data_IF_176699915637
#
_entry.id   IF_176699915637
#
_cell.length_a   1.000
_cell.length_b   1.000
_cell.length_c   1.000
_cell.angle_alpha   90.00
_cell.angle_beta   90.00
_cell.angle_gamma   90.00
#
_symmetry.space_group_name_H-M   'P 1'
#
loop_
_entity.id
_entity.type
_entity.pdbx_description
1 polymer ?
#
# COMPACT_ATOMS: atom_id res chain seq x y z
N UNK A 1 -47.30 12.65 1.91
CA UNK A 1 -46.37 12.75 2.61
C UNK A 1 -45.35 11.50 2.00
N UNK A 2 -45.30 10.60 1.64
CA UNK A 2 -44.33 9.30 1.80
C UNK A 2 -43.15 9.49 0.46
N UNK A 3 -43.64 9.83 -0.18
CA UNK A 3 -42.47 10.38 -1.83
C UNK A 3 -40.97 10.52 -0.83
N UNK A 4 -40.98 11.41 -0.01
CA UNK A 4 -39.88 12.65 0.10
C UNK A 4 -39.06 11.45 0.92
N UNK A 5 -39.50 10.89 1.79
CA UNK A 5 -38.56 9.85 2.73
C UNK A 5 -37.90 9.20 1.63
N UNK A 6 -38.02 8.38 0.66
CA UNK A 6 -37.51 7.67 -0.06
C UNK A 6 -36.34 8.11 -0.54
N UNK A 7 -36.56 9.57 -1.25
CA UNK A 7 -35.31 10.34 -1.95
C UNK A 7 -34.12 10.42 -0.92
N UNK A 8 -34.87 10.97 0.49
CA UNK A 8 -33.55 11.01 1.81
C UNK A 8 -32.82 9.59 1.39
N UNK A 9 -33.34 8.47 1.55
CA UNK A 9 -32.33 7.03 1.52
C UNK A 9 -31.47 7.22 1.21
N UNK A 10 -32.12 7.47 -0.77
CA UNK A 10 -31.04 7.27 -2.13
C UNK A 10 -30.04 8.08 -1.45
N UNK A 11 -29.55 9.59 -0.86
CA UNK A 11 -28.61 10.37 -0.96
C UNK A 11 -27.67 9.32 0.15
N UNK A 12 -28.11 9.30 1.09
CA UNK A 12 -27.38 8.15 2.54
C UNK A 12 -26.43 7.24 2.10
N UNK A 13 -27.14 6.61 0.96
CA UNK A 13 -26.81 5.67 0.56
C UNK A 13 -25.51 5.94 -0.83
N UNK A 14 -25.55 6.72 -1.48
CA UNK A 14 -24.68 7.31 -2.24
C UNK A 14 -23.64 7.86 -1.26
N UNK A 15 -23.48 8.37 -0.02
CA UNK A 15 -22.41 8.94 0.77
C UNK A 15 -21.75 7.75 1.81
N UNK A 16 -22.44 7.08 1.45
CA UNK A 16 -21.80 5.51 2.14
C UNK A 16 -20.91 4.78 1.03
N UNK A 17 -20.89 4.94 -0.07
CA UNK A 17 -19.64 4.23 -0.80
C UNK A 17 -18.75 4.95 -1.08
N UNK A 18 -17.73 5.84 -0.41
CA UNK A 18 -16.54 6.22 -0.40
C UNK A 18 -15.47 5.49 -0.73
N UNK A 19 -15.66 4.58 -2.09
CA UNK A 19 -14.28 3.62 -2.63
C UNK A 19 -13.41 4.10 -1.93
N UNK A 20 -13.11 3.16 -0.57
CA UNK A 20 -11.57 3.52 0.11
C UNK A 20 -11.14 2.95 -0.87
N UNK A 21 -9.83 3.58 -1.56
CA UNK A 21 -8.85 2.87 -2.66
C UNK A 21 -8.54 1.80 -2.46
N UNK A 22 -8.24 0.94 -2.66
CA UNK A 22 -7.87 -0.29 -1.89
C UNK A 22 -6.08 -0.43 -2.02
N UNK A 23 -5.67 -0.60 -0.88
CA UNK A 23 -4.06 -0.87 -0.49
C UNK A 23 -3.61 -1.75 -1.62
N UNK A 24 -4.52 -2.58 -1.23
CA UNK A 24 -4.07 -4.15 -2.66
C UNK A 24 -3.29 -3.72 -4.08
N UNK A 25 -2.26 -4.45 -4.38
CA UNK A 25 -1.98 -4.63 -5.61
C UNK A 25 0.08 -4.01 -5.29
N UNK A 26 0.43 -4.00 -6.19
CA UNK A 26 1.95 -3.09 -6.50
C UNK A 26 2.58 -2.19 -6.34
N UNK A 27 3.52 -2.08 -5.57
CA UNK A 27 3.80 -0.20 -4.85
C UNK A 27 5.16 -0.46 -5.09
N UNK A 28 5.79 0.09 -5.93
CA UNK A 28 7.28 1.08 -5.85
C UNK A 28 7.87 1.37 -4.56
N UNK A 29 8.61 1.17 -3.63
CA UNK A 29 9.17 1.69 -2.63
C UNK A 29 10.37 2.85 -2.87
N UNK A 30 10.14 4.65 -2.34
CA UNK A 30 10.53 5.58 -2.51
C UNK A 30 11.58 5.15 -1.86
N UNK A 31 13.24 5.34 -2.32
CA UNK A 31 14.29 5.33 -1.69
C UNK A 31 14.88 6.42 -1.14
N UNK A 32 15.41 6.61 -0.18
CA UNK A 32 15.70 7.86 0.83
C UNK A 32 15.41 9.09 0.21
N UNK A 33 14.15 9.01 0.98
CA UNK A 33 13.21 10.45 0.54
C UNK A 33 13.39 11.17 -0.75
N UNK A 34 13.82 10.69 -1.48
CA UNK A 34 14.38 10.89 -3.30
C UNK A 34 13.30 11.38 -4.19
N UNK A 35 12.36 11.01 -3.83
CA UNK A 35 11.16 10.59 -4.87
C UNK A 35 11.67 9.42 -5.81
N UNK A 36 12.80 8.70 -5.67
CA UNK A 36 13.17 7.61 -6.70
C UNK A 36 12.87 6.62 -6.13
N UNK A 37 12.11 5.31 -7.14
CA UNK A 37 11.30 4.15 -6.39
C UNK A 37 12.47 2.91 -7.52
N UNK A 38 13.71 3.58 -7.70
CA UNK A 38 14.73 2.57 -8.04
C UNK A 38 16.18 2.93 -7.79
N UNK A 39 17.11 2.19 -7.48
CA UNK A 39 18.46 2.50 -7.38
C UNK A 39 19.43 2.03 -8.45
N UNK A 40 20.47 2.43 -8.81
CA UNK A 40 21.31 1.95 -9.84
C UNK A 40 22.76 1.03 -9.39
N UNK A 41 22.99 0.19 -9.36
CA UNK A 41 23.88 -1.19 -8.79
C UNK A 41 25.53 -0.29 -9.40
N UNK A 42 26.42 -0.62 -9.19
CA UNK A 42 27.93 -0.44 -10.14
C UNK A 42 28.12 -0.83 -11.28
N UNK A 43 27.54 -2.06 -11.88
CA UNK A 43 27.23 -2.60 -13.10
C UNK A 43 26.23 -1.80 -13.80
N UNK A 44 25.80 -0.79 -13.43
CA UNK A 44 24.22 -0.22 -14.07
C UNK A 44 22.90 -0.67 -14.35
N UNK A 45 23.04 -2.13 -13.65
CA UNK A 45 21.66 -3.08 -12.97
C UNK A 45 20.94 -1.86 -12.73
N UNK A 46 19.79 -1.74 -13.18
CA UNK A 46 18.30 -0.90 -12.28
C UNK A 46 17.39 -1.94 -11.23
N UNK A 47 17.74 -1.60 -10.23
CA UNK A 47 17.13 -2.16 -9.39
C UNK A 47 15.34 -1.74 -8.91
N UNK A 48 14.48 -1.94 -8.82
CA UNK A 48 13.23 -1.50 -8.06
C UNK A 48 13.04 -2.27 -6.93
N UNK A 49 12.77 -1.38 -5.90
CA UNK A 49 12.32 -2.30 -4.67
C UNK A 49 10.99 -2.13 -4.64
N UNK A 50 9.60 -3.41 -4.72
CA UNK A 50 8.31 -3.39 -5.03
C UNK A 50 8.11 -3.76 -3.61
N UNK A 51 6.63 -2.90 -3.43
CA UNK A 51 5.92 -3.77 -2.18
C UNK A 51 4.71 -4.56 -2.82
N UNK A 52 4.41 -6.21 -3.25
CA UNK A 52 3.22 -6.54 -3.27
C UNK A 52 2.40 -7.12 -2.06
N UNK A 53 0.92 -6.45 -2.05
CA UNK A 53 0.46 -6.09 -1.16
C UNK A 53 -1.20 -7.43 -1.93
N UNK A 54 -1.18 -8.29 -1.30
CA UNK A 54 -2.23 -9.20 -1.82
C UNK A 54 -3.13 -9.89 -0.76
N UNK A 55 -4.30 -10.13 -0.93
CA UNK A 55 -5.44 -10.87 -0.13
C UNK A 55 -5.11 -10.25 1.07
N UNK A 56 -4.15 -11.29 2.36
CA UNK A 56 -4.14 -10.96 3.38
C UNK A 56 -2.56 -10.99 3.81
N UNK A 57 -1.69 -10.95 2.59
CA UNK A 57 -0.18 -10.97 2.81
C UNK A 57 0.51 -10.14 1.73
N UNK A 58 1.85 -9.78 2.69
CA UNK A 58 2.66 -8.71 2.06
C UNK A 58 3.71 -9.34 1.49
N UNK A 59 4.72 -8.77 0.23
CA UNK A 59 6.23 -8.95 0.28
C UNK A 59 6.56 -8.54 -0.30
N UNK A 60 7.66 -8.33 0.15
CA UNK A 60 8.99 -7.51 -0.93
C UNK A 60 9.68 -8.30 -2.05
N UNK A 61 9.59 -7.57 -2.82
CA UNK A 61 10.19 -8.13 -3.96
C UNK A 61 11.31 -7.45 -4.90
N UNK A 62 12.68 -7.50 -5.02
CA UNK A 62 13.67 -6.65 -5.87
C UNK A 62 13.41 -6.95 -7.02
N UNK A 63 12.90 -6.02 -8.33
CA UNK A 63 12.89 -6.44 -10.09
C UNK A 63 14.24 -5.61 -10.51
N UNK A 64 14.58 -6.49 -11.10
CA UNK A 64 15.90 -6.33 -12.07
C UNK A 64 15.45 -6.17 -13.64
N UNK A 65 15.71 -5.67 -14.30
CA UNK A 65 15.27 -5.44 -16.06
C UNK A 65 13.63 -5.73 -16.27
N UNK A 66 12.60 -5.82 -14.70
CA UNK A 66 11.43 -6.01 -14.96
C UNK A 66 11.27 -7.57 -14.54
N UNK A 67 12.20 -8.44 -14.53
CA UNK A 67 11.90 -9.68 -13.79
C UNK A 67 12.39 -9.77 -12.32
N UNK A 68 11.63 -10.65 -11.04
CA UNK A 68 11.60 -10.72 -10.11
C UNK A 68 12.89 -11.65 -10.03
N UNK A 69 13.58 -10.74 -9.17
CA UNK A 69 15.34 -11.29 -8.31
C UNK A 69 15.07 -12.05 -7.48
N UNK A 70 14.50 -11.45 -6.20
CA UNK A 70 14.12 -11.94 -5.18
C UNK A 70 12.60 -11.37 -4.51
N UNK A 71 12.33 -12.55 -3.78
CA UNK A 71 10.71 -12.19 -3.30
C UNK A 71 11.07 -12.88 -1.76
N UNK A 72 10.47 -11.76 -0.63
CA UNK A 72 10.82 -12.10 0.40
C UNK A 72 9.64 -11.66 1.21
N UNK A 73 8.51 -12.60 1.88
CA UNK A 73 7.30 -12.85 3.00
C UNK A 73 7.19 -11.64 4.10
N UNK A 74 6.87 -10.39 4.12
CA UNK A 74 6.89 -9.95 5.39
C UNK A 74 5.74 -9.99 6.06
N UNK A 75 4.73 -10.35 5.79
CA UNK A 75 4.34 -11.25 6.85
C UNK A 75 2.60 -11.10 6.66
N UNK A 76 1.61 -11.52 7.22
CA UNK A 76 0.05 -11.61 6.99
C UNK A 76 -0.42 -9.92 7.15
N UNK A 77 -1.05 -9.42 6.92
CA UNK A 77 -1.64 -8.06 7.51
C UNK A 77 -2.82 -8.17 7.47
N UNK A 78 -3.58 -6.77 8.73
CA UNK A 78 -4.95 -6.81 8.71
C UNK A 78 -4.78 -5.50 8.63
N UNK A 79 -6.61 -5.11 8.09
CA UNK A 79 -6.32 -3.58 8.05
C UNK A 79 -7.58 -3.06 9.22
N UNK A 80 -7.63 -2.39 10.14
CA UNK A 80 -8.64 -1.98 11.36
C UNK A 80 -8.79 -0.43 10.61
N UNK A 81 -9.70 0.38 10.07
CA UNK A 81 -9.70 1.28 10.07
C UNK A 81 -8.53 1.82 9.07
N UNK A 82 -7.99 3.31 9.54
CA UNK A 82 -6.87 3.52 8.74
C UNK A 82 -5.08 2.94 9.74
N UNK A 83 -5.58 1.75 10.61
CA UNK A 83 -3.97 0.97 10.58
C UNK A 83 -3.82 -0.28 10.28
N UNK A 84 -2.90 -0.91 9.59
CA UNK A 84 -2.30 -1.91 9.45
C UNK A 84 -1.61 -2.46 10.40
N UNK A 85 -1.57 -4.09 10.65
CA UNK A 85 -1.14 -5.10 11.71
C UNK A 85 -0.55 -5.68 10.58
N UNK A 86 0.88 -5.77 10.87
CA UNK A 86 1.90 -7.00 9.99
C UNK A 86 2.40 -7.69 11.23
N UNK A 87 1.80 -9.15 10.73
CA UNK A 87 2.25 -10.27 11.16
C UNK A 87 3.83 -11.13 10.08
N UNK A 88 4.90 -11.29 11.10
CA UNK A 88 5.75 -12.25 10.53
C UNK A 88 5.48 -13.21 10.63
N UNK A 89 6.57 -14.39 9.85
CA UNK A 89 6.74 -15.80 10.25
C UNK A 89 6.91 -16.52 11.87
N UNK A 90 7.59 -15.47 12.34
CA UNK A 90 8.03 -15.57 14.17
C UNK A 90 6.68 -15.45 14.93
N UNK A 91 5.62 -14.56 14.21
CA UNK A 91 4.40 -14.53 14.88
C UNK A 91 4.36 -12.79 15.63
N UNK A 92 5.79 -11.92 15.41
CA UNK A 92 5.87 -10.92 15.96
C UNK A 92 4.79 -9.80 15.25
N UNK A 93 4.64 -9.03 15.65
CA UNK A 93 3.38 -8.23 15.11
C UNK A 93 3.76 -6.47 14.96
N UNK A 94 3.58 -5.89 13.96
CA UNK A 94 3.85 -4.65 14.28
C UNK A 94 2.76 -3.59 13.40
N UNK A 95 2.25 -2.61 14.21
CA UNK A 95 1.03 -1.88 13.67
C UNK A 95 1.38 -0.54 13.83
N UNK A 96 1.45 -0.04 12.01
CA UNK A 96 1.70 1.21 11.75
C UNK A 96 0.28 1.85 11.47
N UNK A 97 0.10 3.25 11.21
CA UNK A 97 -0.65 3.92 10.40
C UNK A 97 -0.18 3.69 9.29
N UNK A 98 -1.52 4.09 7.99
CA UNK A 98 -1.03 4.11 6.76
C UNK A 98 -2.24 5.19 6.29
N UNK A 99 -1.56 5.96 4.72
CA UNK A 99 -2.67 7.07 4.05
C UNK A 99 -2.26 6.79 2.81
N UNK A 100 -3.93 6.27 1.73
CA UNK A 100 -3.39 6.78 0.94
C UNK A 100 -4.06 7.91 -0.04
N UNK A 101 -3.34 8.39 -0.58
CA UNK A 101 -3.54 9.63 -1.57
C UNK A 101 -3.03 9.31 -2.66
N UNK A 102 -4.61 9.78 -3.89
CA UNK A 102 -3.95 9.11 -5.06
C UNK A 102 -3.21 7.75 -5.42
N UNK A 103 -2.36 8.13 -5.81
CA UNK A 103 -1.36 7.00 -6.06
C UNK A 103 0.01 7.09 -5.05
N UNK A 104 -0.17 7.67 -4.28
CA UNK A 104 0.29 7.79 -2.98
C UNK A 104 -0.05 6.52 -1.47
N UNK A 105 1.13 6.12 -1.21
CA UNK A 105 0.68 5.20 -0.06
C UNK A 105 1.78 5.47 1.04
N UNK A 106 1.42 6.21 1.78
CA UNK A 106 2.20 6.41 2.80
C UNK A 106 2.00 5.68 4.00
N UNK A 107 3.81 5.02 5.22
CA UNK A 107 3.16 4.20 5.96
C UNK A 107 3.86 5.03 7.26
N UNK A 108 3.45 5.01 8.18
CA UNK A 108 4.16 5.64 9.25
C UNK A 108 4.04 4.84 10.35
N UNK A 109 4.72 5.17 11.51
CA UNK A 109 4.71 4.78 13.12
C UNK A 109 3.25 4.69 13.86
N UNK A 110 2.52 3.96 14.29
CA UNK A 110 1.57 4.41 14.95
C UNK A 110 1.31 5.32 16.22
N UNK A 111 2.59 5.05 16.76
CA UNK A 111 2.78 6.32 17.86
C UNK A 111 3.36 7.12 17.69
N UNK A 112 4.08 7.76 16.24
CA UNK A 112 4.36 8.95 15.63
C UNK A 112 4.26 9.21 14.48
N UNK A 113 3.43 9.93 14.04
CA UNK A 113 2.76 9.76 12.52
C UNK A 113 4.12 11.16 11.72
N UNK A 114 4.92 11.42 12.60
CA UNK A 114 6.22 12.21 11.75
C UNK A 114 7.03 10.97 11.94
N UNK A 115 7.01 9.85 12.01
CA UNK A 115 8.26 8.98 11.89
C UNK A 115 7.73 8.05 10.36
N UNK A 116 7.99 8.43 9.68
CA UNK A 116 7.87 7.69 8.00
C UNK A 116 8.38 6.48 7.70
N UNK A 117 7.84 5.41 8.07
CA UNK A 117 8.18 4.02 7.84
C UNK A 117 8.99 3.29 6.23
N UNK A 118 7.68 4.16 5.43
CA UNK A 118 8.00 3.96 4.10
C UNK A 118 7.22 4.95 3.33
N UNK A 119 7.60 5.20 2.14
CA UNK A 119 6.43 5.53 1.20
C UNK A 119 6.39 5.43 -0.36
N UNK A 120 5.17 5.30 -0.28
CA UNK A 120 5.05 4.22 -1.79
C UNK A 120 4.02 4.34 -2.49
N UNK A 121 4.76 3.94 -4.15
CA UNK A 121 4.22 4.79 -5.47
C UNK A 121 3.18 3.49 -6.20
N UNK A 122 2.11 4.05 -6.19
CA UNK A 122 1.43 2.46 -7.00
C UNK A 122 1.84 2.55 -8.45
N UNK A 123 2.26 0.67 -9.15
CA UNK A 123 2.41 0.64 -9.58
C UNK A 123 1.15 0.09 -10.88
N UNK A 124 0.85 0.88 -11.69
CA UNK A 124 0.07 0.69 -12.52
C UNK A 124 0.09 -0.80 -13.23
N UNK A 125 -0.83 -1.63 -12.88
CA UNK A 125 -0.52 -3.32 -14.07
C UNK A 125 -1.33 -2.49 -15.20
N UNK A 126 -0.51 -1.89 -16.66
CA UNK A 126 -0.74 -1.86 -17.41
C UNK A 126 -1.05 -3.38 -18.19
N UNK A 127 -2.68 -3.21 -17.73
CA UNK A 127 -2.60 -4.87 -18.73
C UNK A 127 -2.26 -4.81 -20.14
N UNK A 128 -1.63 -5.57 -21.04
CA UNK A 128 -1.07 -5.70 -22.35
C UNK A 128 -2.23 -6.91 -22.84
#
# INVERSE_FOLDING_TARGET
>A
MKKLVFCCLCILAFMACGERKSIMGRWAMEVEDSGATFFLLPDDTICKPELLIDRDTVYMEIRSDGIVTSREFLGVYAITNNEMKVTNRMGDSRICSYVIDGDSLIVSDKDDPNKIVMRLRRIETREK
#
